data_IF_354166785496
#
_entry.id   IF_354166785496
#
_cell.length_a   1.000
_cell.length_b   1.000
_cell.length_c   1.000
_cell.angle_alpha   90.00
_cell.angle_beta   90.00
_cell.angle_gamma   90.00
#
_symmetry.space_group_name_H-M   'P 1'
#
loop_
_entity.id
_entity.type
_entity.pdbx_description
1 polymer ?
#
# COMPACT_ATOMS: atom_id res chain seq x y z
N UNK A 1 -1.06 -33.42 20.08
CA UNK A 1 -1.20 -32.21 19.64
C UNK A 1 -1.97 -32.78 18.18
N UNK A 2 -2.55 -32.50 17.78
CA UNK A 2 -3.44 -32.62 16.18
C UNK A 2 -2.70 -32.00 15.31
N UNK A 3 -1.75 -32.10 14.53
CA UNK A 3 -1.18 -31.11 13.36
C UNK A 3 -2.07 -30.63 12.54
N UNK A 4 -2.16 -29.28 12.17
CA UNK A 4 -3.32 -28.50 11.61
C UNK A 4 -2.86 -28.99 9.97
N UNK A 5 -3.57 -29.69 9.56
CA UNK A 5 -3.47 -30.54 7.72
C UNK A 5 -4.81 -29.80 7.37
N UNK A 6 -5.92 -29.83 7.68
CA UNK A 6 -7.09 -29.53 7.04
C UNK A 6 -7.05 -27.92 6.69
N UNK A 7 -7.84 -27.36 5.64
CA UNK A 7 -7.88 -26.30 4.85
C UNK A 7 -8.74 -25.21 6.28
N UNK A 8 -8.50 -24.41 6.28
CA UNK A 8 -9.49 -23.34 6.62
C UNK A 8 -11.01 -23.34 6.29
N UNK A 9 -12.02 -23.51 6.81
CA UNK A 9 -13.15 -23.22 6.55
C UNK A 9 -13.63 -21.63 6.08
N UNK A 10 -15.00 -21.88 5.62
CA UNK A 10 -15.07 -20.47 5.09
C UNK A 10 -15.77 -19.57 6.03
N UNK A 11 -16.39 -20.11 7.50
CA UNK A 11 -16.56 -19.55 8.44
C UNK A 11 -15.31 -18.91 9.43
N UNK A 12 -13.91 -19.88 9.82
CA UNK A 12 -13.15 -19.42 9.98
C UNK A 12 -12.28 -18.15 9.36
N UNK A 13 -12.65 -18.00 8.03
CA UNK A 13 -11.95 -16.94 7.43
C UNK A 13 -13.16 -16.05 7.11
N UNK A 14 -13.99 -15.65 7.54
CA UNK A 14 -14.70 -14.81 7.25
C UNK A 14 -15.07 -14.05 8.98
N UNK A 15 -14.51 -15.17 10.18
CA UNK A 15 -14.55 -14.99 11.51
C UNK A 15 -13.31 -13.94 11.53
N UNK A 16 -11.76 -14.59 10.95
CA UNK A 16 -10.99 -13.97 10.84
C UNK A 16 -10.96 -12.69 10.26
N UNK A 17 -11.19 -12.25 8.86
CA UNK A 17 -11.56 -10.99 8.62
C UNK A 17 -12.72 -10.05 9.32
N UNK A 18 -13.51 -10.38 10.19
CA UNK A 18 -14.41 -9.86 11.03
C UNK A 18 -13.54 -9.11 12.56
N UNK A 19 -12.48 -9.51 12.57
CA UNK A 19 -11.69 -9.40 13.44
C UNK A 19 -10.69 -8.56 13.05
N UNK A 20 -10.48 -8.57 11.39
CA UNK A 20 -9.72 -7.08 10.86
C UNK A 20 -8.21 -8.17 10.39
N UNK A 21 -8.57 -9.75 10.87
CA UNK A 21 -7.18 -10.45 10.44
C UNK A 21 -7.48 -10.46 8.85
N UNK A 22 -6.39 -10.10 8.04
CA UNK A 22 -6.05 -10.28 6.75
C UNK A 22 -4.80 -9.84 6.24
N UNK A 23 -4.55 -10.95 4.98
CA UNK A 23 -3.28 -11.14 4.65
C UNK A 23 -2.82 -9.74 4.13
N UNK A 24 -1.64 -9.16 4.79
CA UNK A 24 -1.33 -7.89 4.14
C UNK A 24 -0.19 -7.59 4.08
N UNK A 25 0.31 -7.16 2.95
CA UNK A 25 1.80 -7.15 1.78
C UNK A 25 2.49 -5.97 2.02
N UNK A 26 3.20 -5.70 3.26
CA UNK A 26 3.95 -3.71 2.99
C UNK A 26 4.25 -3.54 1.43
N UNK A 27 5.12 -4.60 1.22
CA UNK A 27 6.22 -4.47 0.05
C UNK A 27 4.80 -4.28 -1.48
N UNK A 28 3.95 -4.44 -1.54
CA UNK A 28 3.06 -4.41 -2.61
C UNK A 28 2.23 -3.15 -2.18
N UNK A 29 2.03 -2.77 -1.12
CA UNK A 29 1.74 -1.22 -0.96
C UNK A 29 2.59 -0.33 -1.36
N UNK A 30 3.97 -0.57 -0.83
CA UNK A 30 4.74 0.40 -1.20
C UNK A 30 5.25 0.54 -2.43
N UNK A 31 5.07 -0.81 -3.34
CA UNK A 31 4.82 -0.43 -5.11
C UNK A 31 4.43 -0.03 -5.94
N UNK A 32 2.80 -0.55 -5.30
CA UNK A 32 1.85 0.13 -6.08
C UNK A 32 1.63 2.07 -5.94
N UNK A 33 1.87 2.61 -5.06
CA UNK A 33 2.02 3.53 -4.40
C UNK A 33 2.56 4.60 -4.41
N UNK A 34 4.34 3.37 -4.97
CA UNK A 34 5.23 4.47 -5.49
C UNK A 34 4.97 4.16 -6.98
N UNK A 35 4.43 3.47 -7.89
CA UNK A 35 3.94 3.59 -9.27
C UNK A 35 3.27 4.32 -9.60
N UNK A 36 2.00 4.13 -8.87
CA UNK A 36 0.35 5.31 -8.95
C UNK A 36 1.35 6.91 -8.51
N UNK A 37 2.87 6.94 -7.64
CA UNK A 37 3.11 8.58 -7.74
C UNK A 37 3.95 8.94 -8.43
N UNK A 38 5.08 7.93 -9.27
CA UNK A 38 5.71 8.08 -10.47
C UNK A 38 4.90 8.53 -11.51
N UNK A 39 3.90 7.88 -11.80
CA UNK A 39 2.50 8.71 -13.16
C UNK A 39 2.20 10.06 -12.77
N UNK A 40 1.84 9.99 -11.79
CA UNK A 40 1.19 11.46 -10.80
C UNK A 40 2.31 12.58 -11.35
N UNK A 41 3.71 11.90 -11.07
CA UNK A 41 4.89 13.23 -10.82
C UNK A 41 5.16 13.46 -12.26
N UNK A 42 5.03 12.19 -13.55
CA UNK A 42 5.24 12.07 -14.85
C UNK A 42 4.13 12.77 -15.74
N UNK A 43 3.04 13.25 -15.61
CA UNK A 43 1.81 13.50 -15.49
C UNK A 43 1.64 15.25 -15.35
N UNK A 44 1.72 15.35 -14.25
CA UNK A 44 2.08 16.44 -12.96
C UNK A 44 2.67 17.67 -13.46
N UNK A 45 4.68 16.95 -13.45
CA UNK A 45 5.42 17.96 -13.31
C UNK A 45 6.03 19.06 -14.21
N UNK A 46 5.04 18.78 -15.36
CA UNK A 46 5.24 20.04 -16.35
C UNK A 46 4.36 21.11 -16.08
N UNK A 47 3.35 20.58 -15.75
CA UNK A 47 2.31 21.67 -15.07
C UNK A 47 2.35 22.36 -13.97
N UNK A 48 3.24 21.58 -13.23
CA UNK A 48 3.48 22.04 -12.39
C UNK A 48 4.78 23.42 -12.10
N UNK A 49 6.07 22.42 -12.55
CA UNK A 49 6.71 23.70 -13.50
C UNK A 49 6.50 24.74 -14.11
N UNK A 50 5.56 24.62 -15.30
CA UNK A 50 5.23 26.10 -16.15
C UNK A 50 4.71 26.98 -14.97
N UNK A 51 3.64 26.34 -14.15
CA UNK A 51 2.94 27.14 -12.96
C UNK A 51 3.99 27.55 -12.07
N UNK A 52 5.00 27.26 -11.72
CA UNK A 52 5.95 28.09 -10.78
C UNK A 52 6.77 29.14 -11.76
N UNK A 53 7.17 28.91 -12.76
CA UNK A 53 7.80 29.94 -13.92
C UNK A 53 6.91 30.76 -13.91
N UNK A 54 5.67 30.63 -14.06
CA UNK A 54 4.54 32.01 -14.47
C UNK A 54 4.61 32.82 -13.39
N UNK A 55 4.75 31.96 -11.91
CA UNK A 55 5.17 32.85 -10.88
C UNK A 55 6.19 33.85 -10.72
N UNK A 56 7.11 33.02 -10.87
CA UNK A 56 8.39 33.83 -11.02
C UNK A 56 8.40 35.20 -12.03
N UNK A 57 8.06 34.61 -13.29
CA UNK A 57 7.96 35.56 -14.13
C UNK A 57 7.22 36.72 -13.35
N UNK A 58 5.41 36.53 -13.16
CA UNK A 58 5.15 37.74 -12.46
C UNK A 58 5.21 38.33 -11.57
N UNK A 59 6.39 37.56 -10.74
CA UNK A 59 6.33 38.37 -9.50
C UNK A 59 8.11 39.32 -9.98
N UNK A 60 9.14 38.60 -10.78
CA UNK A 60 10.11 39.51 -11.18
C UNK A 60 9.07 40.71 -12.02
N UNK A 61 8.26 40.78 -12.38
CA UNK A 61 7.46 41.52 -13.83
C UNK A 61 6.63 42.73 -12.84
N UNK A 62 6.57 42.89 -11.35
CA UNK A 62 5.97 43.29 -10.60
C UNK A 62 6.74 45.12 -10.66
N UNK A 63 5.80 45.66 -11.09
CA UNK A 63 6.24 47.32 -11.30
C UNK A 63 6.11 47.74 -9.70
N UNK A 64 7.51 48.33 -9.23
CA UNK A 64 8.00 48.71 -7.88
C UNK A 64 7.16 49.89 -7.29
N UNK A 65 6.86 51.13 -8.74
CA UNK A 65 6.22 51.86 -8.69
C UNK A 65 4.94 51.72 -8.13
N UNK A 66 3.97 51.38 -8.12
CA UNK A 66 2.54 50.54 -7.46
C UNK A 66 2.78 50.79 -6.18
N UNK A 67 1.40 50.59 -5.56
CA UNK A 67 1.08 50.33 -4.66
C UNK A 67 0.83 49.48 -3.78
N UNK A 68 1.73 49.22 -2.50
CA UNK A 68 1.90 47.73 -1.59
C UNK A 68 0.36 46.76 -1.99
N UNK A 69 -0.81 47.53 -1.62
CA UNK A 69 -1.94 46.71 -2.05
C UNK A 69 -1.71 46.12 -3.18
N UNK A 70 -1.75 46.99 -4.26
CA UNK A 70 -1.50 45.97 -5.77
C UNK A 70 -0.67 44.57 -5.81
N UNK A 71 0.64 45.07 -5.52
CA UNK A 71 1.60 44.24 -5.23
C UNK A 71 1.39 43.14 -4.46
N UNK A 72 1.17 43.33 -3.62
CA UNK A 72 0.41 41.63 -2.29
C UNK A 72 -0.19 40.98 -2.87
N UNK A 73 -1.44 41.79 -3.71
CA UNK A 73 -2.88 41.19 -4.98
C UNK A 73 -2.06 40.13 -6.04
N UNK A 74 -1.03 41.23 -6.59
CA UNK A 74 -0.42 40.56 -7.64
C UNK A 74 0.57 39.09 -7.30
N UNK A 75 1.34 39.39 -6.12
CA UNK A 75 2.44 38.22 -5.31
C UNK A 75 0.78 37.00 -5.23
N UNK A 76 -0.38 37.03 -4.73
CA UNK A 76 -1.20 35.82 -4.21
C UNK A 76 -1.71 35.61 -5.12
N UNK A 77 -2.17 36.78 -6.19
CA UNK A 77 -2.47 36.14 -7.66
C UNK A 77 -1.80 35.20 -8.27
N UNK A 78 -0.45 35.36 -8.15
CA UNK A 78 0.48 34.67 -9.07
C UNK A 78 0.73 33.07 -8.22
N UNK A 79 0.23 33.09 -7.01
CA UNK A 79 1.07 31.95 -6.42
C UNK A 79 -0.05 31.05 -6.07
N UNK A 80 -1.28 31.31 -6.63
CA UNK A 80 -2.81 30.65 -6.47
C UNK A 80 -2.60 29.70 -7.32
N UNK A 81 -1.93 29.65 -8.43
CA UNK A 81 -1.89 28.74 -9.30
C UNK A 81 -0.99 27.57 -9.28
N UNK A 82 0.45 27.73 -8.95
CA UNK A 82 0.98 26.94 -8.07
C UNK A 82 0.74 26.24 -6.73
N UNK A 83 -0.13 27.59 -5.87
CA UNK A 83 -0.80 26.89 -4.67
C UNK A 83 -1.85 25.43 -4.82
N UNK A 84 -2.77 25.51 -6.28
CA UNK A 84 -3.69 24.69 -6.44
C UNK A 84 -3.12 23.48 -7.34
N UNK A 85 -1.63 23.34 -7.92
CA UNK A 85 -0.83 22.32 -8.18
C UNK A 85 -0.49 21.72 -6.97
N UNK A 86 0.21 22.41 -6.25
CA UNK A 86 0.43 21.69 -5.03
C UNK A 86 -0.44 20.71 -4.37
N UNK A 87 -1.75 21.81 -4.23
CA UNK A 87 -2.88 21.03 -3.32
C UNK A 87 -3.19 19.64 -4.09
N UNK A 88 -4.06 19.88 -5.43
CA UNK A 88 -3.89 18.49 -6.03
C UNK A 88 -3.16 17.32 -6.13
N UNK A 89 -1.77 18.13 -6.51
CA UNK A 89 -0.63 17.09 -6.32
C UNK A 89 -0.60 16.07 -4.85
N UNK A 90 -1.03 16.78 -3.84
CA UNK A 90 -0.81 16.16 -2.26
C UNK A 90 -2.30 15.57 -2.32
N UNK A 91 -3.52 15.67 -2.53
CA UNK A 91 -4.64 15.04 -2.46
C UNK A 91 -4.27 13.81 -3.72
N UNK A 92 -3.76 13.90 -4.54
CA UNK A 92 -3.29 12.74 -5.61
C UNK A 92 -2.38 11.72 -4.99
N UNK A 93 -1.39 12.37 -4.03
CA UNK A 93 -0.85 11.82 -2.99
C UNK A 93 -1.22 10.95 -2.05
N UNK A 94 -1.99 11.63 -1.46
CA UNK A 94 -2.76 10.76 -0.32
C UNK A 94 -3.48 9.58 -0.72
N UNK A 95 -4.31 9.97 -1.95
CA UNK A 95 -4.91 8.80 -2.73
C UNK A 95 -4.37 7.80 -3.34
N UNK A 96 -2.93 8.02 -3.49
CA UNK A 96 -1.78 6.72 -3.78
C UNK A 96 -1.50 6.10 -2.64
N UNK A 97 -1.57 6.65 -1.61
CA UNK A 97 -1.03 6.08 -0.06
C UNK A 97 -2.17 5.12 0.45
N UNK A 98 -3.43 5.95 0.68
CA UNK A 98 -4.51 5.38 1.07
C UNK A 98 -4.93 4.23 0.04
N UNK A 99 -5.28 4.23 -1.33
CA UNK A 99 -6.34 3.11 -2.13
C UNK A 99 -5.76 1.77 -2.03
N UNK A 100 -3.79 1.83 -1.88
CA UNK A 100 -3.45 1.02 -1.97
C UNK A 100 -3.82 -0.37 -0.80
N UNK A 101 -3.43 0.11 0.23
CA UNK A 101 -3.96 -0.44 2.04
C UNK A 101 -5.43 -0.46 1.73
N UNK A 102 -6.63 0.08 0.86
CA UNK A 102 -8.00 -0.09 1.07
C UNK A 102 -8.41 -1.00 0.54
N UNK A 103 -7.51 -1.34 -0.72
CA UNK A 103 -7.75 -2.21 -1.47
C UNK A 103 -6.97 -3.76 -1.09
N UNK A 104 -6.44 -3.65 -0.36
CA UNK A 104 -5.73 -5.01 0.27
C UNK A 104 -6.24 -5.13 1.34
N UNK A 105 -7.10 -4.16 2.42
CA UNK A 105 -7.59 -4.46 3.16
C UNK A 105 -9.08 -4.55 2.90
N UNK A 106 -9.50 -5.15 1.59
CA UNK A 106 -11.07 -4.70 0.61
C UNK A 106 -12.35 -4.08 1.38
N UNK A 107 -11.43 -3.13 1.81
CA UNK A 107 -12.61 -2.13 2.35
C UNK A 107 -13.02 -2.10 4.10
N UNK A 108 -12.11 -3.08 4.60
CA UNK A 108 -12.77 -3.73 5.79
C UNK A 108 -12.11 -2.82 6.78
N UNK A 109 -13.19 -1.93 7.59
CA UNK A 109 -12.34 -1.20 8.71
C UNK A 109 -12.71 -2.09 10.15
N UNK A 110 -11.76 -2.62 10.55
CA UNK A 110 -12.09 -3.17 11.56
C UNK A 110 -11.94 -2.06 13.29
N UNK A 111 -12.49 -1.29 13.34
CA UNK A 111 -12.10 -1.13 14.63
C UNK A 111 -11.94 -2.01 16.13
N UNK A 112 -12.44 -3.04 16.03
CA UNK A 112 -11.65 -4.00 16.92
C UNK A 112 -10.12 -4.16 17.44
N UNK A 113 -9.71 -3.44 16.24
CA UNK A 113 -8.48 -3.67 16.61
C UNK A 113 -7.88 -2.47 17.21
N UNK A 114 -8.46 -1.42 17.10
CA UNK A 114 -7.94 -0.23 17.96
C UNK A 114 -8.09 -0.53 19.54
N UNK A 115 -8.41 -1.57 19.99
CA UNK A 115 -8.60 -1.48 21.26
C UNK A 115 -7.49 -2.13 21.75
N UNK A 116 -6.49 -1.53 22.82
CA UNK A 116 -5.21 -2.18 23.29
C UNK A 116 -5.37 -3.34 23.44
N UNK A 117 -4.73 -4.10 22.96
CA UNK A 117 -5.19 -5.76 23.67
C UNK A 117 -3.49 -6.22 24.41
N UNK A 118 -3.37 -6.14 25.48
CA UNK A 118 -2.67 -6.68 26.48
C UNK A 118 -1.54 -8.19 26.14
N UNK A 119 -2.18 -9.03 25.27
CA UNK A 119 -2.21 -10.33 25.06
C UNK A 119 -0.70 -10.11 23.94
N UNK A 120 -0.62 -8.70 23.35
CA UNK A 120 0.01 -8.04 21.80
C UNK A 120 1.29 -8.00 22.63
N UNK A 121 1.65 -7.07 23.64
CA UNK A 121 2.97 -7.89 24.72
C UNK A 121 3.22 -8.73 24.98
N UNK A 122 3.29 -9.79 24.81
CA UNK A 122 4.42 -11.22 25.89
C UNK A 122 5.62 -11.04 24.77
N UNK A 123 6.37 -10.38 25.88
CA UNK A 123 7.56 -10.55 25.17
C UNK A 123 8.18 -11.96 23.99
N UNK A 124 7.42 -12.70 24.67
CA UNK A 124 7.97 -14.52 24.27
C UNK A 124 7.64 -14.42 23.16
N UNK A 125 6.17 -13.87 22.53
CA UNK A 125 5.87 -13.84 21.33
C UNK A 125 6.08 -13.76 20.39
N UNK A 126 6.72 -12.11 21.16
CA UNK A 126 7.99 -11.40 20.25
C UNK A 126 9.21 -11.99 19.42
N UNK A 127 9.52 -12.68 20.21
CA UNK A 127 10.92 -13.56 20.21
C UNK A 127 10.57 -14.46 19.23
N UNK A 128 9.66 -15.20 19.20
CA UNK A 128 9.25 -16.44 18.43
C UNK A 128 9.21 -15.98 16.97
N UNK A 129 8.50 -14.16 16.97
CA UNK A 129 7.76 -13.66 15.77
C UNK A 129 9.08 -13.29 15.25
N UNK A 130 10.38 -12.83 15.69
CA UNK A 130 11.70 -12.57 15.54
C UNK A 130 12.64 -13.60 14.69
N UNK A 131 12.37 -14.96 15.29
CA UNK A 131 13.02 -16.09 15.10
C UNK A 131 12.56 -17.11 14.31
N UNK A 132 11.43 -16.86 13.41
CA UNK A 132 10.50 -17.77 12.97
C UNK A 132 10.58 -18.03 11.44
N UNK A 133 10.00 -18.77 10.71
CA UNK A 133 10.22 -18.92 9.27
C UNK A 133 9.33 -17.57 8.99
N UNK A 134 8.70 -16.89 9.58
CA UNK A 134 8.11 -15.21 8.86
C UNK A 134 9.00 -14.45 8.92
N UNK A 135 10.04 -14.40 9.93
CA UNK A 135 11.01 -13.51 9.55
C UNK A 135 12.12 -14.02 8.82
N UNK A 136 12.58 -15.52 8.51
CA UNK A 136 13.65 -15.94 7.78
C UNK A 136 12.94 -15.05 6.07
N UNK A 137 11.67 -15.58 6.02
CA UNK A 137 11.53 -15.13 4.72
C UNK A 137 11.25 -13.86 4.55
N UNK A 138 10.54 -12.54 5.50
CA UNK A 138 10.71 -11.33 5.01
C UNK A 138 12.11 -10.54 5.02
N UNK A 139 13.21 -11.30 5.48
CA UNK A 139 14.22 -10.95 5.63
C UNK A 139 14.93 -11.46 4.62
N UNK A 140 14.76 -12.43 3.89
CA UNK A 140 15.11 -12.67 2.60
C UNK A 140 14.70 -12.13 1.81
N UNK A 141 13.53 -11.65 1.73
CA UNK A 141 12.76 -10.95 0.46
C UNK A 141 13.77 -9.82 0.84
N UNK A 142 13.68 -9.08 1.93
CA UNK A 142 14.31 -7.59 1.84
C UNK A 142 15.32 -7.64 1.24
N UNK A 143 16.44 -8.50 1.12
CA UNK A 143 17.49 -8.96 0.76
C UNK A 143 17.50 -8.57 -0.85
N UNK A 144 16.47 -9.40 -1.20
CA UNK A 144 16.39 -9.41 -2.40
C UNK A 144 16.08 -8.25 -2.96
N UNK A 145 15.20 -7.59 -2.37
CA UNK A 145 14.65 -6.24 -2.70
C UNK A 145 15.50 -5.21 -2.51
N UNK A 146 16.72 -5.47 -1.87
CA UNK A 146 17.85 -4.18 -1.57
C UNK A 146 18.93 -4.70 -2.73
N UNK A 147 18.90 -6.16 -2.88
CA UNK A 147 20.10 -6.41 -4.05
C UNK A 147 19.58 -5.45 -5.59
N UNK A 148 17.97 -5.95 -5.76
CA UNK A 148 17.64 -5.03 -6.85
C UNK A 148 17.30 -4.00 -7.21
N UNK A 149 16.90 -3.22 -6.22
CA UNK A 149 17.36 -1.42 -5.88
C UNK A 149 18.39 -0.92 -6.60
N UNK A 150 19.84 -1.67 -5.48
CA UNK A 150 21.32 -1.14 -5.66
C UNK A 150 21.82 -1.44 -7.06
N UNK A 151 21.08 -2.73 -7.89
CA UNK A 151 21.10 -2.68 -9.34
C UNK A 151 20.73 -1.60 -10.07
N UNK A 152 19.36 -1.83 -9.67
CA UNK A 152 18.88 -0.54 -10.81
C UNK A 152 19.05 1.02 -10.69
N UNK A 153 19.67 1.33 -9.16
CA UNK A 153 20.47 2.67 -8.90
C UNK A 153 21.86 2.22 -9.54
N UNK A 154 22.48 1.62 -9.49
CA UNK A 154 23.89 1.33 -10.06
C UNK A 154 23.57 1.63 -11.45
N UNK A 155 23.07 0.77 -12.02
CA UNK A 155 22.90 0.87 -13.48
C UNK A 155 22.54 2.24 -14.38
N UNK A 156 21.50 3.35 -13.70
CA UNK A 156 21.17 4.55 -13.77
C UNK A 156 21.87 4.92 -14.06
N UNK A 157 22.79 5.22 -12.29
CA UNK A 157 23.62 6.37 -12.07
C UNK A 157 25.12 6.32 -13.41
N UNK A 158 25.09 4.95 -13.30
CA UNK A 158 26.61 4.76 -14.58
C UNK A 158 26.02 5.09 -15.65
N UNK A 159 24.89 4.91 -16.15
CA UNK A 159 24.33 5.50 -17.68
C UNK A 159 24.53 7.08 -17.43
N UNK A 160 24.02 7.96 -16.71
CA UNK A 160 23.74 8.88 -16.42
C UNK A 160 25.37 9.65 -16.43
N UNK A 161 26.41 8.85 -15.74
CA UNK A 161 27.53 9.55 -15.47
C UNK A 161 28.25 9.52 -16.92
N UNK A 162 27.65 8.62 -18.20
CA UNK A 162 28.00 8.37 -19.16
C UNK A 162 27.81 10.02 -19.89
N UNK A 163 26.57 10.30 -19.20
CA UNK A 163 26.14 11.59 -20.14
C UNK A 163 26.56 13.09 -19.50
N UNK A 164 27.39 12.87 -18.38
CA UNK A 164 27.48 14.14 -17.96
C UNK A 164 28.85 14.53 -18.57
N UNK A 165 29.75 14.31 -19.08
CA UNK A 165 30.78 14.85 -20.04
C UNK A 165 30.05 16.04 -20.62
N UNK A 166 29.17 15.25 -21.76
CA UNK A 166 27.94 16.24 -23.11
C UNK A 166 27.76 17.44 -22.45
N UNK A 167 27.26 17.32 -20.99
CA UNK A 167 26.29 18.04 -20.18
C UNK A 167 26.44 19.40 -20.22
N UNK A 168 27.64 19.57 -19.92
CA UNK A 168 28.46 20.59 -19.74
C UNK A 168 28.13 21.78 -21.09
N UNK A 169 28.39 21.43 -22.07
CA UNK A 169 27.92 21.93 -23.65
C UNK A 169 26.55 22.37 -24.03
N UNK A 170 25.68 21.92 -23.37
CA UNK A 170 24.16 22.43 -23.30
C UNK A 170 23.83 23.84 -22.87
N UNK A 171 22.81 23.97 -23.24
CA UNK A 171 22.12 25.07 -23.20
C UNK A 171 21.30 24.47 -21.67
N UNK A 172 20.95 25.66 -20.77
CA UNK A 172 20.63 25.42 -19.47
C UNK A 172 19.32 24.33 -19.54
N UNK A 173 18.39 24.64 -20.61
CA UNK A 173 17.00 24.23 -20.97
C UNK A 173 16.91 22.71 -20.96
N UNK A 174 18.10 22.55 -21.74
CA UNK A 174 18.10 21.08 -22.48
C UNK A 174 18.49 20.80 -21.71
N UNK A 175 20.16 20.87 -20.10
CA UNK A 175 19.98 20.31 -19.55
C UNK A 175 19.42 19.93 -18.43
N UNK A 176 18.30 20.78 -17.75
CA UNK A 176 16.91 20.35 -17.43
C UNK A 176 15.93 18.90 -18.09
N UNK A 177 16.03 19.41 -19.59
CA UNK A 177 14.78 18.25 -20.16
C UNK A 177 15.86 17.01 -20.09
N UNK A 178 17.31 16.86 -19.76
CA UNK A 178 17.65 15.37 -20.20
C UNK A 178 17.75 14.91 -18.78
N UNK A 179 18.42 15.84 -17.92
CA UNK A 179 18.23 15.75 -15.98
C UNK A 179 16.38 14.94 -15.54
N UNK A 180 15.47 15.52 -16.59
CA UNK A 180 13.65 14.88 -16.05
C UNK A 180 13.91 13.93 -16.46
N UNK A 181 14.21 13.72 -18.36
CA UNK A 181 13.96 12.61 -18.77
C UNK A 181 14.76 11.47 -18.08
N UNK A 182 16.22 11.91 -17.56
CA UNK A 182 16.43 10.26 -16.77
C UNK A 182 16.04 10.26 -15.39
N UNK A 183 15.65 11.15 -14.48
CA UNK A 183 14.62 10.99 -13.28
C UNK A 183 13.72 10.32 -13.27
N UNK A 184 13.00 10.69 -14.40
CA UNK A 184 11.48 10.08 -14.97
C UNK A 184 11.83 8.39 -15.11
N UNK A 185 13.06 8.51 -16.12
CA UNK A 185 13.09 7.14 -16.25
C UNK A 185 13.88 6.25 -15.00
N UNK A 186 14.84 6.70 -14.04
CA UNK A 186 14.71 5.66 -12.88
C UNK A 186 14.02 5.75 -12.14
N UNK A 187 12.86 6.58 -11.86
CA UNK A 187 11.73 6.17 -10.74
C UNK A 187 10.48 4.97 -11.84
N UNK A 188 10.90 4.92 -12.78
CA UNK A 188 9.85 3.83 -13.99
C UNK A 188 10.78 2.60 -13.85
N UNK A 189 12.22 2.50 -13.70
CA UNK A 189 12.60 1.31 -13.29
C UNK A 189 12.72 0.78 -11.97
N UNK A 190 12.35 1.75 -11.49
CA UNK A 190 12.58 1.19 -10.16
C UNK A 190 11.29 0.71 -9.80
N UNK A 191 10.17 1.29 -10.20
CA UNK A 191 8.49 1.11 -9.98
C UNK A 191 8.15 -0.19 -10.40
N UNK A 192 9.01 -0.40 -11.19
CA UNK A 192 8.64 -2.13 -12.13
C UNK A 192 9.83 -2.97 -11.77
N UNK A 193 10.66 -2.50 -11.00
CA UNK A 193 11.58 -3.62 -10.49
C UNK A 193 11.00 -3.91 -8.96
N UNK A 194 10.24 -3.39 -8.77
CA UNK A 194 9.79 -3.47 -7.65
C UNK A 194 8.33 -4.03 -7.68
N UNK A 195 7.66 -4.51 -8.79
CA UNK A 195 6.33 -5.49 -8.72
C UNK A 195 7.16 -6.52 -8.38
N UNK A 196 7.92 -7.65 -8.95
CA UNK A 196 8.11 -9.38 -8.90
C UNK A 196 8.38 -9.33 -7.10
N UNK A 197 9.42 -8.39 -6.72
CA UNK A 197 9.17 -8.65 -5.17
C UNK A 197 7.76 -8.36 -4.44
N UNK A 198 7.47 -7.44 -4.82
CA UNK A 198 5.93 -7.28 -4.37
C UNK A 198 4.34 -8.37 -4.72
N UNK A 199 4.55 -8.83 -5.60
CA UNK A 199 3.77 -10.15 -6.08
C UNK A 199 4.56 -11.24 -5.17
N UNK A 200 5.69 -11.47 -4.91
CA UNK A 200 6.49 -12.04 -4.31
C UNK A 200 5.82 -12.84 -2.87
N UNK A 201 6.21 -11.17 -2.08
CA UNK A 201 5.86 -10.59 -0.87
C UNK A 201 4.21 -11.27 -0.54
N UNK A 202 2.94 -10.38 -2.03
CA UNK A 202 1.97 -11.08 -1.40
C UNK A 202 1.44 -12.70 -1.64
N UNK A 203 2.41 -13.47 -2.38
CA UNK A 203 2.31 -15.01 -2.15
C UNK A 203 2.28 -15.79 -1.25
N UNK A 204 3.70 -14.96 -0.48
CA UNK A 204 3.98 -15.07 0.84
C UNK A 204 3.08 -15.13 2.31
N UNK A 205 2.79 -13.82 1.90
CA UNK A 205 1.75 -13.54 3.04
C UNK A 205 0.66 -14.26 3.40
N UNK A 206 -0.25 -14.43 2.11
CA UNK A 206 -1.43 -15.22 1.67
C UNK A 206 -1.22 -16.43 1.95
N UNK A 207 0.14 -17.27 1.52
CA UNK A 207 0.10 -18.72 1.82
C UNK A 207 0.36 -18.97 3.32
N UNK A 208 1.11 -17.77 3.94
CA UNK A 208 1.28 -17.82 5.72
C UNK A 208 0.18 -17.80 6.23
N UNK A 209 -0.59 -16.16 5.66
CA UNK A 209 -2.42 -16.32 6.71
C UNK A 209 -2.86 -17.61 6.34
N UNK A 210 -2.73 -17.89 4.79
CA UNK A 210 -3.68 -19.46 5.28
C UNK A 210 -3.09 -20.68 5.86
N UNK A 211 -1.87 -20.75 5.92
CA UNK A 211 -1.40 -21.57 7.23
C UNK A 211 -1.66 -21.57 8.53
N UNK A 212 -1.76 -20.49 8.77
CA UNK A 212 -2.07 -19.93 10.49
C UNK A 212 -3.31 -20.09 10.83
N UNK A 213 -4.37 -20.21 9.34
CA UNK A 213 -5.41 -20.21 9.69
C UNK A 213 -5.92 -22.09 9.77
N UNK A 214 -4.88 -22.84 9.29
CA UNK A 214 -5.47 -24.30 8.94
C UNK A 214 -6.14 -24.85 10.59
N UNK A 215 -6.85 -25.79 9.92
CA UNK A 215 -7.29 -26.46 10.99
C UNK A 215 -7.23 -27.61 11.72
N UNK A 216 -7.38 -28.48 11.92
CA UNK A 216 -7.30 -29.99 12.57
C UNK A 216 -8.76 -30.36 12.27
N UNK A 217 -8.74 -32.01 12.52
CA UNK A 217 -9.97 -32.68 11.46
C UNK A 217 -10.82 -32.68 12.81
N UNK A 218 -10.48 -32.61 13.80
CA UNK A 218 -11.87 -32.21 15.25
C UNK A 218 -12.52 -30.68 14.95
N UNK A 219 -11.19 -30.10 15.11
CA UNK A 219 -11.99 -28.48 14.59
C UNK A 219 -12.92 -28.55 13.83
N UNK A 220 -12.28 -28.95 12.53
CA UNK A 220 -13.49 -29.00 11.57
C UNK A 220 -14.66 -29.92 12.02
N UNK A 221 -14.95 -31.11 12.58
CA UNK A 221 -15.66 -31.71 12.83
C UNK A 221 -16.75 -31.22 13.90
N UNK A 222 -15.98 -30.13 14.56
CA UNK A 222 -16.60 -28.96 15.86
C UNK A 222 -17.25 -27.93 15.16
N UNK A 223 -16.95 -27.74 13.95
CA UNK A 223 -16.98 -26.30 13.19
C UNK A 223 -18.07 -26.47 12.43
N UNK A 224 -18.75 -27.70 12.02
CA UNK A 224 -19.56 -28.33 11.08
C UNK A 224 -20.78 -28.56 12.15
N UNK A 225 -20.45 -29.13 13.18
CA UNK A 225 -21.21 -29.41 14.37
C UNK A 225 -22.43 -28.09 14.76
N UNK A 226 -21.61 -27.01 14.78
CA UNK A 226 -21.79 -25.73 15.21
C UNK A 226 -22.47 -24.61 14.29
N UNK A 227 -22.22 -25.41 12.72
CA UNK A 227 -23.34 -24.98 11.68
C UNK A 227 -24.46 -25.50 11.58
N UNK A 228 -24.26 -26.64 11.03
CA UNK A 228 -26.01 -27.61 10.81
C UNK A 228 -26.38 -27.21 11.89
N UNK A 229 -26.07 -27.00 13.20
CA UNK A 229 -26.72 -27.74 14.75
C UNK A 229 -27.08 -28.73 15.43
N UNK A 230 -27.00 -29.04 16.32
CA UNK A 230 -27.29 -30.64 16.69
C UNK A 230 -28.01 -30.65 16.20
N UNK A 231 -28.05 -32.05 15.68
CA UNK A 231 -29.07 -32.81 14.44
C UNK A 231 -30.13 -33.40 15.94
N UNK A 232 -29.86 -33.01 17.07
CA UNK A 232 -30.85 -33.46 18.35
C UNK A 232 -31.91 -32.72 18.26
N UNK A 233 -31.25 -31.11 18.88
CA UNK A 233 -31.70 -29.77 18.50
C UNK A 233 -32.82 -29.90 17.39
N UNK A 234 -32.08 -30.11 16.44
CA UNK A 234 -33.24 -29.79 15.13
C UNK A 234 -33.80 -30.77 15.38
N UNK A 235 -34.11 -31.80 15.41
CA UNK A 235 -34.93 -32.98 15.54
C UNK A 235 -36.23 -32.73 16.14
N UNK A 236 -35.72 -32.41 17.39
CA UNK A 236 -36.65 -32.03 18.61
C UNK A 236 -37.31 -30.71 18.37
N UNK A 237 -36.88 -29.90 17.11
CA UNK A 237 -37.91 -28.54 16.96
C UNK A 237 -38.41 -29.10 16.39
N UNK A 238 -37.85 -30.15 15.29
CA UNK A 238 -39.53 -30.44 14.27
C UNK A 238 -40.22 -31.41 14.47
N UNK A 239 -39.89 -32.23 15.82
CA UNK A 239 -40.80 -32.69 16.32
C UNK A 239 -41.81 -31.77 17.33
N UNK A 240 -41.26 -30.97 18.11
CA UNK A 240 -42.39 -30.23 19.11
C UNK A 240 -43.36 -29.12 17.42
N UNK A 241 -42.80 -28.57 16.64
CA UNK A 241 -43.26 -28.35 15.49
C UNK A 241 -44.57 -29.60 14.86
N UNK A 242 -44.37 -30.66 14.79
CA UNK A 242 -45.34 -31.80 14.48
C UNK A 242 -46.84 -31.78 15.61
N UNK A 243 -46.12 -31.83 16.80
CA UNK A 243 -47.03 -31.85 17.86
C UNK A 243 -47.94 -30.83 18.33
N UNK A 244 -47.60 -29.81 17.67
CA UNK A 244 -48.21 -28.36 17.82
C UNK A 244 -49.33 -28.35 16.78
N UNK A 245 -48.73 -28.97 15.20
CA UNK A 245 -49.86 -28.61 13.97
C UNK A 245 -50.90 -30.40 14.25
N UNK A 246 -50.85 -31.08 14.96
CA UNK A 246 -51.48 -32.43 15.66
C UNK A 246 -52.35 -32.05 16.17
N UNK A 247 -52.42 -30.72 16.68
CA UNK A 247 -53.47 -30.59 17.96
C UNK A 247 -54.40 -29.31 17.63
N UNK A 248 -53.95 -29.07 16.11
CA UNK A 248 -55.02 -27.75 15.89
C UNK A 248 -56.20 -28.75 14.92
#
# INVERSE_FOLDING_TARGET
>A
MSDKTEKPSQRRLQRARKEGDIPKSAHLSTAVSGGLWWLLMTFQAPNLFASFVRMVQTCVSIDADRSLDWRLKAVLSAAADPGRAALTMSVCGLIAAVVPELVQARGLIAFKRVAPDLRRLNPIEGFKNLFGLKALLDTGLMLIQMTVLSYVAWNAISAWLAHVGPLYSLEPLSQLALATQAHSRLLAMVALSQLAPAAADYGIQRMLHKRRLRMNKDELKRENREEEGDPLVKGRRRALHRSINDKS
#
